data_IF_590762848149
#
_entry.id   IF_590762848149
#
_cell.length_a   1.000
_cell.length_b   1.000
_cell.length_c   1.000
_cell.angle_alpha   90.00
_cell.angle_beta   90.00
_cell.angle_gamma   90.00
#
_symmetry.space_group_name_H-M   'P 1'
#
loop_
_entity.id
_entity.type
_entity.pdbx_description
1 polymer ?
#
# COMPACT_ATOMS: atom_id res chain seq x y z
N UNK A 1 14.39 -0.12 -10.71
CA UNK A 1 13.96 0.68 -9.65
C UNK A 1 13.19 2.40 -10.16
N UNK A 2 12.04 1.92 -10.11
CA UNK A 2 11.18 3.14 -10.85
C UNK A 2 11.25 4.49 -10.23
N UNK A 3 11.87 4.81 -9.24
CA UNK A 3 11.70 5.94 -8.52
C UNK A 3 12.67 6.49 -8.56
N UNK A 4 14.36 5.73 -9.22
CA UNK A 4 15.17 6.19 -9.56
C UNK A 4 14.80 6.83 -11.31
N UNK A 5 13.82 6.24 -11.95
CA UNK A 5 13.70 6.33 -12.87
C UNK A 5 12.33 7.87 -13.01
N UNK A 6 11.80 7.61 -12.08
CA UNK A 6 10.80 8.85 -12.03
C UNK A 6 11.83 9.48 -11.49
N UNK A 7 12.76 10.03 -10.76
CA UNK A 7 13.71 10.79 -10.24
C UNK A 7 14.33 11.86 -11.68
N UNK A 8 14.72 10.75 -12.05
CA UNK A 8 15.45 11.02 -13.53
C UNK A 8 15.20 11.58 -15.15
N UNK A 9 13.47 10.89 -15.09
CA UNK A 9 12.58 11.47 -15.74
C UNK A 9 11.53 12.89 -15.60
N UNK A 10 11.53 12.81 -14.63
CA UNK A 10 10.49 14.15 -14.22
C UNK A 10 11.23 15.08 -12.93
N UNK A 11 12.05 14.97 -12.18
CA UNK A 11 12.52 15.62 -11.21
C UNK A 11 14.12 16.25 -11.62
N UNK A 12 14.72 15.84 -12.71
CA UNK A 12 16.28 15.91 -13.12
C UNK A 12 16.35 17.13 -13.62
N UNK A 13 16.00 18.00 -13.49
CA UNK A 13 16.29 19.30 -13.48
C UNK A 13 15.26 21.06 -13.17
N UNK A 14 14.68 20.28 -12.06
CA UNK A 14 13.76 20.85 -11.18
C UNK A 14 14.05 21.38 -10.16
N UNK A 15 13.40 22.05 -9.31
CA UNK A 15 13.87 22.93 -8.13
C UNK A 15 14.80 21.93 -7.17
N UNK A 16 15.77 22.08 -6.95
CA UNK A 16 16.40 21.42 -5.63
C UNK A 16 15.33 21.37 -4.51
N UNK A 17 14.40 21.61 -3.81
CA UNK A 17 13.64 21.62 -2.80
C UNK A 17 12.47 20.59 -3.19
N UNK A 18 12.48 20.34 -4.19
CA UNK A 18 11.29 19.15 -4.62
C UNK A 18 12.09 17.56 -4.73
N UNK A 19 13.42 17.83 -4.87
CA UNK A 19 13.81 16.93 -5.11
C UNK A 19 14.46 16.34 -3.54
N UNK A 20 14.38 17.06 -3.17
CA UNK A 20 14.64 16.66 -1.54
C UNK A 20 13.21 16.38 -0.92
N UNK A 21 12.40 16.78 -0.77
CA UNK A 21 11.30 16.83 -0.34
C UNK A 21 11.00 15.12 -1.20
N UNK A 22 10.96 14.99 -2.22
CA UNK A 22 10.87 13.55 -2.81
C UNK A 22 11.43 12.53 -2.01
N UNK A 23 12.93 12.74 -2.10
CA UNK A 23 13.63 11.81 -1.30
C UNK A 23 13.63 11.66 0.21
N UNK A 24 13.05 12.37 1.25
CA UNK A 24 12.69 12.54 2.65
C UNK A 24 11.28 11.72 2.71
N UNK A 25 10.32 11.95 1.78
CA UNK A 25 8.61 11.31 2.38
C UNK A 25 9.27 9.54 1.38
N UNK A 26 9.91 9.47 0.25
CA UNK A 26 10.39 7.87 -0.10
C UNK A 26 11.16 7.76 0.78
N UNK A 27 12.15 8.07 1.69
CA UNK A 27 13.04 7.60 2.03
C UNK A 27 12.44 7.23 4.16
N UNK A 28 11.39 7.94 4.43
CA UNK A 28 10.10 7.59 5.20
C UNK A 28 9.56 6.61 5.03
N UNK A 29 8.45 6.89 3.80
CA UNK A 29 8.04 5.75 3.78
C UNK A 29 8.66 4.17 3.25
N UNK A 30 9.64 3.77 3.08
CA UNK A 30 10.33 2.93 3.17
C UNK A 30 10.91 2.63 4.93
N UNK A 31 11.33 3.71 5.22
CA UNK A 31 11.51 2.97 6.84
C UNK A 31 9.87 2.72 7.59
N UNK A 32 9.15 3.41 7.77
CA UNK A 32 7.64 2.68 7.95
C UNK A 32 7.29 1.38 7.44
N UNK A 33 7.14 1.07 5.89
CA UNK A 33 7.32 -0.11 5.65
C UNK A 33 7.89 -1.14 6.32
N UNK A 34 9.32 -1.08 6.88
CA UNK A 34 10.24 -2.15 7.12
C UNK A 34 10.00 -1.92 8.66
N UNK A 35 9.54 -0.94 9.57
CA UNK A 35 9.24 -0.33 10.94
C UNK A 35 8.89 -2.37 11.47
N UNK A 36 7.26 -2.93 10.47
CA UNK A 36 6.78 -4.34 10.49
C UNK A 36 8.08 -5.27 11.00
N UNK A 37 8.37 -5.16 9.88
CA UNK A 37 9.98 -6.48 9.71
C UNK A 37 10.58 -6.02 11.03
N UNK A 38 10.98 -5.39 11.59
CA UNK A 38 11.86 -5.20 12.63
C UNK A 38 10.81 -5.70 13.91
N UNK A 39 9.53 -5.46 13.93
CA UNK A 39 9.19 -6.23 15.20
C UNK A 39 8.55 -7.24 14.97
N UNK A 40 8.64 -8.09 13.57
CA UNK A 40 8.55 -9.15 13.54
C UNK A 40 9.73 -10.75 13.59
N UNK A 41 10.79 -9.40 13.50
CA UNK A 41 12.39 -10.31 14.02
C UNK A 41 12.62 -10.20 15.22
N UNK A 42 11.77 -9.04 16.16
CA UNK A 42 12.32 -9.29 17.84
C UNK A 42 11.29 -10.08 18.00
N UNK A 43 10.40 -10.40 17.77
CA UNK A 43 9.37 -11.23 18.28
C UNK A 43 9.57 -12.94 17.89
N UNK A 44 10.56 -13.03 16.68
CA UNK A 44 11.01 -14.10 15.90
C UNK A 44 11.94 -14.71 17.23
N UNK A 45 12.58 -13.99 18.19
CA UNK A 45 13.67 -14.53 19.26
C UNK A 45 13.28 -14.48 20.21
N UNK A 46 11.51 -14.40 20.87
CA UNK A 46 10.74 -15.15 21.97
C UNK A 46 10.49 -16.73 21.70
N UNK A 47 10.44 -16.91 23.00
CA UNK A 47 9.98 -18.11 23.14
C UNK A 47 8.51 -18.82 22.50
N UNK A 48 8.13 -19.28 21.70
CA UNK A 48 6.71 -19.43 20.80
C UNK A 48 5.53 -19.25 22.03
N UNK A 49 5.96 -19.85 23.27
CA UNK A 49 4.59 -20.41 24.52
C UNK A 49 4.53 -18.73 25.15
N UNK A 50 5.02 -17.95 24.77
CA UNK A 50 4.71 -16.28 25.68
C UNK A 50 4.34 -15.68 24.37
N UNK A 51 4.25 -16.34 22.92
CA UNK A 51 3.42 -15.65 22.06
C UNK A 51 2.40 -15.61 21.72
N UNK A 52 1.71 -14.55 20.86
CA UNK A 52 -0.10 -14.55 20.70
C UNK A 52 -0.29 -15.50 19.44
N UNK A 53 -0.78 -15.95 19.16
CA UNK A 53 -1.00 -17.39 17.34
C UNK A 53 -0.74 -15.97 17.01
N UNK A 54 -1.07 -14.91 16.53
CA UNK A 54 -1.02 -13.87 15.39
C UNK A 54 1.13 -13.72 15.47
N UNK A 55 1.09 -13.12 17.00
CA UNK A 55 2.77 -12.95 16.70
C UNK A 55 3.42 -14.28 16.16
N UNK A 56 3.07 -15.08 16.65
CA UNK A 56 3.88 -16.71 16.52
C UNK A 56 3.62 -16.75 14.34
N UNK A 57 2.67 -16.55 14.26
CA UNK A 57 2.56 -16.77 12.47
C UNK A 57 3.57 -15.83 11.56
N UNK A 58 3.87 -14.42 12.38
CA UNK A 58 4.48 -13.39 11.54
C UNK A 58 5.77 -13.58 12.01
N UNK A 59 6.09 -14.06 12.94
CA UNK A 59 7.58 -14.35 13.54
C UNK A 59 8.77 -14.45 12.76
N UNK A 60 9.79 -13.99 12.84
CA UNK A 60 10.78 -14.35 11.44
C UNK A 60 11.79 -14.85 12.78
N UNK A 61 11.88 -16.56 11.94
CA UNK A 61 12.61 -16.94 12.80
C UNK A 61 14.01 -17.48 12.51
N UNK A 62 14.69 -16.73 11.56
CA UNK A 62 16.10 -17.15 11.04
C UNK A 62 16.34 -15.53 10.84
N UNK A 63 17.75 -15.23 10.87
CA UNK A 63 18.36 -13.87 9.65
C UNK A 63 17.95 -13.89 7.83
N UNK A 64 17.14 -12.97 7.96
CA UNK A 64 16.84 -13.13 6.40
C UNK A 64 18.17 -12.51 5.67
N UNK A 65 18.11 -12.78 4.65
CA UNK A 65 19.46 -12.61 3.32
C UNK A 65 19.68 -10.91 3.16
N UNK A 66 20.09 -10.07 3.37
CA UNK A 66 20.03 -9.10 2.66
C UNK A 66 19.37 -9.05 1.15
N UNK A 67 19.32 -10.19 -0.02
CA UNK A 67 18.28 -10.40 -0.72
C UNK A 67 17.07 -10.27 -0.93
N UNK A 68 16.80 -10.85 0.08
CA UNK A 68 15.19 -11.22 0.89
C UNK A 68 15.09 -9.85 1.36
N UNK A 69 15.76 -9.32 2.36
CA UNK A 69 15.31 -7.46 2.81
C UNK A 69 14.83 -6.74 2.00
N UNK A 70 15.88 -6.72 0.60
CA UNK A 70 15.98 -5.55 -0.17
C UNK A 70 15.11 -6.21 -1.69
N UNK A 71 14.82 -7.65 -1.59
CA UNK A 71 13.73 -7.67 -2.11
C UNK A 71 12.07 -7.68 -1.90
N UNK A 72 12.02 -7.60 -0.01
CA UNK A 72 10.80 -7.09 0.47
C UNK A 72 10.41 -5.68 0.63
N UNK A 73 11.56 -4.29 0.89
CA UNK A 73 11.46 -3.35 0.83
C UNK A 73 11.17 -2.41 -0.39
N UNK A 74 11.66 -3.34 -1.25
CA UNK A 74 11.41 -3.10 -2.97
C UNK A 74 10.42 -3.83 -3.57
N UNK A 75 9.17 -4.28 -3.08
CA UNK A 75 8.12 -5.15 -3.57
C UNK A 75 7.41 -4.44 -3.86
N UNK A 76 7.17 -4.54 -5.75
CA UNK A 76 6.35 -3.36 -6.39
C UNK A 76 5.04 -3.67 -5.71
N UNK A 77 4.90 -4.61 -5.34
CA UNK A 77 2.76 -5.10 -5.20
C UNK A 77 2.23 -4.39 -3.97
N UNK A 78 3.50 -3.73 -3.15
CA UNK A 78 3.00 -3.20 -1.71
C UNK A 78 3.87 -1.83 -1.43
N UNK A 79 4.86 -1.40 -2.29
CA UNK A 79 5.62 -0.33 -2.33
C UNK A 79 4.65 0.66 -2.97
N UNK A 80 4.68 1.75 -2.32
CA UNK A 80 3.91 3.26 -2.08
C UNK A 80 2.57 3.30 -1.67
N UNK A 81 1.59 2.52 -1.43
CA UNK A 81 -0.07 2.36 -0.81
C UNK A 81 -0.20 0.94 -0.92
N UNK A 82 0.17 0.27 -0.65
CA UNK A 82 -0.05 -1.10 -0.56
C UNK A 82 -0.31 -1.67 0.93
N UNK A 83 -1.01 -2.90 1.03
CA UNK A 83 -1.37 -3.20 2.07
C UNK A 83 0.22 -3.96 2.52
N UNK A 84 0.22 -3.50 4.61
CA UNK A 84 1.23 -3.83 5.26
C UNK A 84 1.55 -5.32 5.26
N UNK A 85 2.57 -5.97 4.86
CA UNK A 85 2.49 -7.59 4.69
C UNK A 85 3.82 -7.90 5.47
N UNK A 86 3.94 -8.63 6.37
CA UNK A 86 4.97 -9.30 7.25
C UNK A 86 6.36 -10.14 6.17
N UNK A 87 7.17 -10.14 6.10
CA UNK A 87 8.66 -10.89 5.83
C UNK A 87 8.49 -12.19 5.49
N UNK A 88 7.33 -12.56 6.64
CA UNK A 88 7.80 -13.90 6.98
C UNK A 88 6.46 -14.55 5.37
N UNK A 89 5.30 -14.35 5.18
CA UNK A 89 4.24 -13.88 3.43
C UNK A 89 5.63 -13.28 2.35
N UNK A 90 6.24 -12.47 2.46
CA UNK A 90 7.43 -12.19 1.52
C UNK A 90 7.91 -13.48 1.04
N UNK A 91 8.82 -14.36 2.11
CA UNK A 91 9.41 -15.50 1.91
C UNK A 91 9.03 -16.75 1.42
N UNK A 92 7.52 -17.02 1.98
CA UNK A 92 6.53 -17.73 2.03
C UNK A 92 5.87 -17.52 -0.10
N UNK A 93 6.06 -16.29 -0.25
CA UNK A 93 5.72 -15.99 -1.57
C UNK A 93 6.91 -16.23 -2.65
N UNK A 94 8.01 -15.62 -2.49
CA UNK A 94 9.37 -15.68 -2.86
C UNK A 94 9.78 -17.29 -3.28
N UNK A 95 9.56 -18.35 -1.79
CA UNK A 95 9.51 -19.87 -2.12
C UNK A 95 8.75 -20.91 -3.07
N UNK A 96 7.61 -20.22 -3.20
CA UNK A 96 6.24 -20.62 -4.05
C UNK A 96 5.22 -21.57 -3.13
N UNK A 97 5.34 -21.15 -1.77
CA UNK A 97 4.34 -21.72 -0.70
C UNK A 97 3.12 -21.11 -0.75
N UNK A 98 3.03 -20.18 -0.92
CA UNK A 98 1.48 -19.53 -1.19
C UNK A 98 0.81 -19.86 -2.46
N UNK A 99 0.28 -21.32 -2.50
CA UNK A 99 -0.66 -22.26 -3.23
C UNK A 99 -1.75 -22.80 -2.46
N UNK A 100 -2.77 -22.87 -3.32
CA UNK A 100 -3.97 -23.35 -2.81
C UNK A 100 -3.65 -24.73 -2.93
N UNK A 101 -2.80 -25.88 -3.33
CA UNK A 101 -2.68 -26.80 -3.78
C UNK A 101 -1.16 -26.71 -3.43
N UNK A 102 -0.43 -27.85 -2.53
CA UNK A 102 1.67 -27.83 -2.32
C UNK A 102 1.92 -28.21 -3.71
N UNK A 103 2.70 -27.76 -3.98
CA UNK A 103 3.65 -27.60 -5.15
C UNK A 103 2.68 -27.20 -6.67
N UNK A 104 2.00 -26.52 -6.59
CA UNK A 104 1.19 -25.90 -8.20
C UNK A 104 0.95 -24.87 -7.91
N UNK A 105 0.98 -23.83 -8.70
CA UNK A 105 0.92 -22.53 -9.13
C UNK A 105 -0.60 -22.13 -8.55
N UNK A 106 -1.04 -21.09 -7.65
CA UNK A 106 -2.13 -20.73 -7.24
C UNK A 106 -2.74 -20.32 -8.39
N UNK A 107 -4.21 -20.09 -8.73
CA UNK A 107 -4.94 -20.23 -9.45
C UNK A 107 -5.09 -18.60 -9.41
N UNK A 108 -4.23 -17.74 -9.79
CA UNK A 108 -4.32 -16.40 -9.62
C UNK A 108 -4.88 -15.63 -10.73
N UNK A 109 -5.51 -16.19 -12.10
CA UNK A 109 -5.87 -15.87 -13.49
C UNK A 109 -7.57 -14.55 -12.63
N UNK A 110 -8.34 -15.58 -12.03
CA UNK A 110 -9.87 -15.92 -11.89
C UNK A 110 -10.06 -14.55 -10.67
N UNK A 111 -9.10 -14.21 -10.01
CA UNK A 111 -9.03 -12.87 -9.25
C UNK A 111 -8.34 -11.99 -9.19
N UNK A 112 -7.42 -12.32 -10.22
CA UNK A 112 -6.85 -10.94 -11.36
C UNK A 112 -8.12 -10.20 -12.10
N UNK A 113 -8.76 -10.98 -12.71
CA UNK A 113 -9.66 -10.33 -13.59
C UNK A 113 -10.68 -9.70 -12.84
N UNK A 114 -11.62 -10.62 -11.74
CA UNK A 114 -12.22 -9.75 -10.84
C UNK A 114 -11.83 -8.47 -10.03
N UNK A 115 -10.44 -8.31 -9.77
CA UNK A 115 -9.60 -7.23 -9.34
C UNK A 115 -9.84 -6.08 -10.32
N UNK A 116 -9.33 -6.64 -11.86
CA UNK A 116 -9.55 -5.76 -12.70
C UNK A 116 -10.74 -5.29 -13.01
N UNK A 117 -11.66 -6.06 -13.22
CA UNK A 117 -13.03 -5.72 -13.68
C UNK A 117 -13.63 -4.76 -12.79
N UNK A 118 -13.43 -4.73 -11.18
CA UNK A 118 -13.76 -3.58 -10.33
C UNK A 118 -13.03 -2.23 -10.34
N UNK A 119 -11.51 -2.38 -10.29
CA UNK A 119 -11.15 -1.65 -10.64
C UNK A 119 -11.75 -0.73 -11.73
N UNK A 120 -11.93 -1.21 -13.38
CA UNK A 120 -12.52 -0.59 -14.10
C UNK A 120 -13.81 0.06 -14.01
N UNK A 121 -14.82 -0.52 -13.02
CA UNK A 121 -16.34 -0.25 -12.71
C UNK A 121 -16.03 1.17 -11.81
N UNK A 122 -15.35 0.57 -10.66
CA UNK A 122 -14.79 2.03 -10.19
C UNK A 122 -14.61 3.56 -11.06
N UNK A 123 -13.24 3.22 -12.16
CA UNK A 123 -13.02 4.03 -12.67
C UNK A 123 -13.95 4.82 -13.61
N UNK A 124 -14.54 3.70 -14.54
CA UNK A 124 -15.94 4.28 -15.63
C UNK A 124 -16.91 5.09 -14.44
N UNK A 125 -17.26 4.39 -13.75
CA UNK A 125 -18.92 5.11 -12.83
C UNK A 125 -17.45 6.41 -11.93
N UNK A 126 -16.21 6.82 -11.73
CA UNK A 126 -15.93 8.26 -11.35
C UNK A 126 -15.85 8.90 -12.55
N UNK A 127 -15.30 8.45 -14.39
CA UNK A 127 -15.44 9.13 -15.26
C UNK A 127 -17.27 10.02 -15.89
N UNK A 128 -17.76 9.02 -15.56
CA UNK A 128 -19.04 9.49 -15.76
C UNK A 128 -19.98 9.97 -14.52
N UNK A 129 -19.65 10.10 -13.61
CA UNK A 129 -19.79 10.90 -12.48
C UNK A 129 -19.33 12.48 -12.27
N UNK A 130 -17.78 12.71 -12.83
CA UNK A 130 -17.47 13.63 -12.86
C UNK A 130 -18.03 14.99 -13.28
N UNK A 131 -18.50 15.22 -14.68
CA UNK A 131 -19.48 15.75 -15.36
C UNK A 131 -20.38 16.51 -14.61
N UNK A 132 -21.32 16.02 -13.50
CA UNK A 132 -22.12 15.84 -13.03
C UNK A 132 -21.97 16.25 -11.24
N UNK A 133 -20.47 16.09 -10.82
CA UNK A 133 -20.31 16.41 -9.61
C UNK A 133 -19.21 17.52 -10.38
N UNK A 134 -19.68 18.87 -10.02
CA UNK A 134 -18.48 19.88 -9.54
C UNK A 134 -17.71 19.60 -8.55
N UNK A 135 -16.27 19.04 -8.49
CA UNK A 135 -15.58 19.35 -7.67
C UNK A 135 -15.40 20.25 -7.02
N UNK A 136 -15.24 21.66 -7.71
CA UNK A 136 -15.32 22.94 -7.74
C UNK A 136 -16.73 23.43 -6.76
N UNK A 137 -17.58 22.90 -6.86
CA UNK A 137 -19.14 23.25 -6.16
C UNK A 137 -18.90 22.42 -4.65
N UNK A 138 -18.70 21.51 -4.92
CA UNK A 138 -18.63 20.57 -3.64
C UNK A 138 -17.50 21.48 -2.31
N UNK A 139 -16.02 21.94 -2.66
CA UNK A 139 -15.46 22.46 -1.89
C UNK A 139 -15.91 24.44 -1.97
N UNK A 140 -16.33 24.79 -2.83
CA UNK A 140 -17.22 26.40 -2.84
C UNK A 140 -17.96 26.81 -1.58
N UNK A 141 -17.92 28.06 -1.32
CA UNK A 141 -18.44 28.21 0.15
C UNK A 141 -20.04 28.38 -0.60
N UNK A 142 -20.11 28.51 -1.77
CA UNK A 142 -22.13 28.56 -1.71
C UNK A 142 -22.11 26.86 -1.93
N UNK A 143 -21.46 26.12 -1.46
CA UNK A 143 -22.17 24.48 -0.97
C UNK A 143 -22.34 24.69 -0.02
N UNK A 144 -21.04 25.16 1.33
CA UNK A 144 -21.60 25.55 2.41
C UNK A 144 -22.58 25.91 2.86
N UNK A 145 -23.10 26.99 2.01
CA UNK A 145 -23.97 28.26 2.15
C UNK A 145 -25.41 27.15 2.38
N UNK A 146 -25.77 26.47 1.55
CA UNK A 146 -26.68 25.54 0.73
C UNK A 146 -27.05 24.41 1.73
N UNK A 147 -25.93 23.90 2.14
CA UNK A 147 -26.44 22.61 2.85
C UNK A 147 -26.32 23.55 5.12
N UNK A 148 -25.85 24.92 4.94
CA UNK A 148 -25.96 25.22 6.25
C UNK A 148 -27.68 25.85 6.30
N UNK A 149 -27.90 26.07 5.17
CA UNK A 149 -29.53 26.39 4.84
C UNK A 149 -30.82 25.21 5.19
N UNK A 150 -30.73 24.48 4.56
CA UNK A 150 -30.77 22.67 4.70
C UNK A 150 -30.94 22.03 5.99
N UNK A 151 -30.14 22.48 6.72
CA UNK A 151 -29.57 21.99 8.69
C UNK A 151 -30.51 23.07 9.05
N UNK A 152 -30.95 24.31 8.79
CA UNK A 152 -31.70 24.87 9.37
C UNK A 152 -33.07 24.74 9.40
N UNK A 153 -33.54 24.46 8.27
CA UNK A 153 -35.02 23.92 7.94
C UNK A 153 -35.09 22.66 8.33
N UNK A 154 -34.54 21.90 8.59
CA UNK A 154 -34.65 20.36 9.10
C UNK A 154 -35.08 21.01 10.99
N UNK A 155 -34.57 21.86 11.29
CA UNK A 155 -35.07 21.96 12.55
C UNK A 155 -36.39 22.61 12.93
N UNK A 156 -37.65 23.03 12.21
CA UNK A 156 -39.22 23.53 12.53
C UNK A 156 -39.90 22.34 12.81
#
# INVERSE_FOLDING_TARGET
YPFALFQRYFLFQKETYLIHLYNVFTGLSIAYFNFGLAIDYYDGGKDPELLTPEQCRFAVRGVPTLLEVSGFSYFYGAFMVGPQFSMTDYQKLAKGEMTDVPGQRPNSFVPALKRLSLGLLFLVTYTLSSPYISEEYLISDDYMRDAAADSADGLI
#
